data_IF_514662771011
#
_entry.id   IF_514662771011
#
_cell.length_a   1.000
_cell.length_b   1.000
_cell.length_c   1.000
_cell.angle_alpha   90.00
_cell.angle_beta   90.00
_cell.angle_gamma   90.00
#
_symmetry.space_group_name_H-M   'P 1'
#
loop_
_entity.id
_entity.type
_entity.pdbx_description
1 polymer ?
#
# COMPACT_ATOMS: atom_id res chain seq x y z
N UNK A 1 -21.64 28.05 -23.87
CA UNK A 1 -20.09 27.94 -23.55
C UNK A 1 -20.73 27.65 -21.87
N UNK A 2 -21.27 27.06 -21.11
CA UNK A 2 -21.58 26.98 -19.58
C UNK A 2 -21.02 25.74 -19.42
N UNK A 3 -20.66 25.77 -18.28
CA UNK A 3 -19.48 24.43 -17.36
C UNK A 3 -18.56 24.72 -16.67
N UNK A 4 -17.60 25.17 -16.58
CA UNK A 4 -16.42 25.34 -16.44
C UNK A 4 -16.06 26.15 -14.55
N UNK A 5 -17.08 27.00 -14.25
CA UNK A 5 -16.87 27.76 -13.64
C UNK A 5 -18.09 26.87 -11.96
N UNK A 6 -19.12 26.75 -12.28
CA UNK A 6 -20.33 25.85 -11.13
C UNK A 6 -19.28 24.84 -10.37
N UNK A 7 -18.28 24.37 -11.10
CA UNK A 7 -17.66 23.00 -10.72
C UNK A 7 -16.42 23.55 -9.41
N UNK A 8 -16.31 24.55 -9.45
CA UNK A 8 -15.62 25.84 -8.51
C UNK A 8 -16.18 26.33 -7.19
N UNK A 9 -17.69 26.33 -7.40
CA UNK A 9 -18.44 26.78 -6.56
C UNK A 9 -18.77 26.05 -5.56
N UNK A 10 -19.21 24.22 -5.42
CA UNK A 10 -18.87 23.28 -4.92
C UNK A 10 -18.29 22.30 -4.36
N UNK A 11 -18.33 22.01 -3.24
CA UNK A 11 -17.20 20.64 -2.93
C UNK A 11 -16.76 19.98 -3.94
N UNK A 12 -15.58 19.44 -3.55
CA UNK A 12 -15.22 18.56 -4.75
C UNK A 12 -14.14 17.95 -3.51
N UNK A 13 -13.96 16.45 -3.63
CA UNK A 13 -13.05 15.95 -2.61
C UNK A 13 -11.73 15.64 -3.34
N UNK A 14 -10.85 16.52 -2.84
CA UNK A 14 -9.41 16.64 -2.85
C UNK A 14 -8.40 15.39 -3.92
N UNK A 15 -9.03 14.57 -3.23
CA UNK A 15 -8.73 12.99 -3.38
C UNK A 15 -9.18 12.63 -5.04
N UNK A 16 -9.81 13.09 -5.94
CA UNK A 16 -10.47 12.87 -7.12
C UNK A 16 -9.79 13.79 -8.02
N UNK A 17 -10.08 15.20 -7.52
CA UNK A 17 -9.62 16.76 -8.18
C UNK A 17 -8.36 16.61 -7.79
N UNK A 18 -7.07 15.76 -7.45
CA UNK A 18 -5.71 16.58 -7.32
C UNK A 18 -4.77 15.79 -7.08
N UNK A 19 -5.08 14.08 -6.72
CA UNK A 19 -3.90 13.62 -5.85
C UNK A 19 -3.96 11.96 -6.35
N UNK A 20 -5.50 11.52 -6.19
CA UNK A 20 -5.88 10.10 -6.76
C UNK A 20 -5.34 9.61 -8.01
N UNK A 21 -5.22 8.61 -8.76
CA UNK A 21 -5.07 8.40 -10.27
C UNK A 21 -6.19 8.33 -10.77
N UNK A 22 -6.23 8.96 -12.33
CA UNK A 22 -6.98 8.24 -12.83
C UNK A 22 -7.81 6.99 -13.37
N UNK A 23 -7.20 6.42 -13.38
CA UNK A 23 -7.61 4.23 -13.35
C UNK A 23 -8.57 4.57 -11.84
N UNK A 24 -8.08 4.83 -10.59
CA UNK A 24 -8.88 4.24 -9.12
C UNK A 24 -9.87 5.36 -9.25
N UNK A 25 -9.72 6.54 -9.91
CA UNK A 25 -10.69 7.54 -9.60
C UNK A 25 -11.95 7.15 -10.82
N UNK A 26 -11.59 6.56 -11.93
CA UNK A 26 -12.43 5.74 -12.91
C UNK A 26 -12.93 4.95 -12.42
N UNK A 27 -12.53 4.02 -11.82
CA UNK A 27 -12.78 2.03 -11.04
C UNK A 27 -14.11 2.84 -10.20
N UNK A 28 -14.13 4.03 -9.40
CA UNK A 28 -15.21 4.50 -8.01
C UNK A 28 -16.01 5.85 -8.97
N UNK A 29 -16.00 5.75 -10.26
CA UNK A 29 -17.09 6.67 -11.21
C UNK A 29 -18.53 6.09 -10.83
N UNK A 30 -19.31 6.90 -10.89
CA UNK A 30 -20.90 6.28 -11.70
C UNK A 30 -21.08 6.18 -12.95
N UNK A 31 -20.14 6.45 -13.60
CA UNK A 31 -19.91 5.50 -14.94
C UNK A 31 -19.66 4.27 -15.46
N UNK A 32 -18.77 4.20 -14.20
CA UNK A 32 -18.43 2.79 -14.27
C UNK A 32 -19.36 1.81 -13.19
N UNK A 33 -20.22 2.80 -12.51
CA UNK A 33 -21.12 1.61 -11.67
C UNK A 33 -21.85 1.49 -12.44
N UNK A 34 -22.51 2.42 -13.74
CA UNK A 34 -24.14 2.24 -14.42
C UNK A 34 -23.81 1.44 -15.23
N UNK A 35 -22.51 1.52 -15.78
CA UNK A 35 -22.48 0.10 -16.92
C UNK A 35 -22.18 -0.78 -16.56
N UNK A 36 -21.15 -1.07 -14.89
CA UNK A 36 -21.22 -2.68 -14.51
C UNK A 36 -22.42 -2.65 -14.58
N UNK A 37 -23.71 -2.11 -13.80
CA UNK A 37 -25.34 -2.03 -13.31
C UNK A 37 -25.77 -3.23 -14.99
N UNK A 38 -25.20 -2.31 -15.99
CA UNK A 38 -25.93 -2.79 -17.45
C UNK A 38 -25.44 -4.29 -17.88
N UNK A 39 -23.71 -4.53 -17.36
CA UNK A 39 -23.07 -5.79 -17.75
C UNK A 39 -24.29 -6.97 -17.09
N UNK A 40 -23.88 -6.62 -15.28
CA UNK A 40 -24.92 -7.36 -14.43
C UNK A 40 -26.19 -7.67 -15.02
N UNK A 41 -27.23 -7.37 -15.63
CA UNK A 41 -28.51 -7.00 -16.30
C UNK A 41 -28.13 -7.89 -17.75
N UNK A 42 -27.05 -7.81 -18.30
CA UNK A 42 -26.79 -8.07 -19.56
C UNK A 42 -26.31 -9.71 -19.26
N UNK A 43 -25.91 -10.48 -18.22
CA UNK A 43 -24.86 -11.46 -17.79
C UNK A 43 -26.21 -11.96 -17.16
N UNK A 44 -26.93 -11.54 -16.43
CA UNK A 44 -28.45 -12.29 -15.84
C UNK A 44 -29.69 -12.80 -17.32
N UNK A 45 -29.29 -12.13 -18.03
CA UNK A 45 -30.79 -12.27 -19.39
C UNK A 45 -29.91 -13.33 -20.00
N UNK A 46 -28.52 -13.34 -19.74
CA UNK A 46 -27.20 -14.34 -20.89
C UNK A 46 -27.74 -16.04 -20.13
N UNK A 47 -27.61 -15.45 -18.46
CA UNK A 47 -27.67 -16.96 -17.48
C UNK A 47 -28.95 -17.28 -17.91
N UNK A 48 -29.74 -16.70 -17.65
CA UNK A 48 -31.77 -16.98 -17.78
C UNK A 48 -31.82 -17.79 -19.14
N UNK A 49 -31.63 -16.85 -20.02
CA UNK A 49 -31.82 -17.69 -21.18
C UNK A 49 -31.39 -19.33 -21.08
N UNK A 50 -29.96 -19.04 -21.24
CA UNK A 50 -29.38 -20.80 -21.12
C UNK A 50 -30.23 -21.83 -20.08
N UNK A 51 -30.66 -20.98 -19.10
CA UNK A 51 -31.32 -22.30 -18.13
C UNK A 51 -33.25 -22.02 -18.78
N UNK A 52 -33.44 -21.38 -19.82
CA UNK A 52 -34.71 -21.56 -20.24
C UNK A 52 -35.50 -21.18 -20.40
N UNK A 53 -35.60 -19.76 -19.76
CA UNK A 53 -36.08 -18.76 -19.70
C UNK A 53 -36.43 -18.29 -20.74
N UNK A 54 -37.58 -17.78 -21.72
CA UNK A 54 -38.14 -17.12 -23.04
C UNK A 54 -37.55 -16.01 -23.08
N UNK A 55 -35.84 -15.63 -23.25
CA UNK A 55 -35.34 -14.79 -23.39
C UNK A 55 -34.67 -14.91 -25.01
N UNK A 56 -34.78 -13.63 -25.59
CA UNK A 56 -34.59 -13.82 -27.15
C UNK A 56 -32.94 -13.35 -27.68
N UNK A 57 -32.11 -13.98 -28.60
CA UNK A 57 -30.77 -13.32 -29.30
C UNK A 57 -31.22 -11.89 -29.06
N UNK A 58 -32.04 -11.28 -30.06
CA UNK A 58 -32.66 -9.68 -30.33
C UNK A 58 -32.10 -8.89 -28.96
N UNK A 59 -33.09 -9.54 -28.05
CA UNK A 59 -33.31 -9.01 -26.21
C UNK A 59 -31.46 -8.80 -26.20
N UNK A 60 -30.80 -9.73 -26.30
CA UNK A 60 -29.51 -9.97 -25.45
C UNK A 60 -29.14 -8.81 -26.20
N UNK A 61 -28.69 -8.83 -27.86
CA UNK A 61 -28.04 -8.17 -28.34
C UNK A 61 -28.18 -6.53 -28.29
N UNK A 62 -29.40 -6.29 -27.96
CA UNK A 62 -30.00 -4.61 -27.92
C UNK A 62 -29.69 -4.21 -26.35
N UNK A 63 -29.53 -5.17 -25.46
CA UNK A 63 -28.80 -4.99 -24.04
C UNK A 63 -27.21 -4.71 -24.42
N UNK A 64 -26.36 -5.60 -25.43
CA UNK A 64 -25.04 -5.60 -25.51
C UNK A 64 -24.76 -4.34 -26.49
N UNK A 65 -25.64 -3.85 -27.37
CA UNK A 65 -25.11 -2.91 -27.94
C UNK A 65 -25.23 -1.66 -27.20
N UNK A 66 -26.07 -1.27 -26.05
CA UNK A 66 -26.63 -0.09 -25.35
C UNK A 66 -25.47 -0.55 -23.53
N UNK A 67 -24.34 -0.84 -24.06
CA UNK A 67 -24.14 -1.18 -22.20
C UNK A 67 -23.16 0.35 -22.02
N UNK A 68 -22.66 1.18 -22.56
CA UNK A 68 -22.23 2.50 -22.12
C UNK A 68 -22.84 3.84 -22.46
N UNK A 69 -24.02 4.12 -22.96
CA UNK A 69 -24.81 4.83 -23.56
C UNK A 69 -25.65 5.51 -22.55
N UNK A 70 -25.62 6.23 -21.45
CA UNK A 70 -25.84 6.14 -20.17
C UNK A 70 -26.92 7.52 -20.11
N UNK A 71 -28.09 7.51 -20.42
CA UNK A 71 -28.65 8.82 -20.23
C UNK A 71 -28.78 9.28 -18.80
N UNK A 72 -27.80 10.11 -17.84
CA UNK A 72 -27.59 10.42 -17.18
C UNK A 72 -28.73 11.75 -16.28
N UNK A 73 -29.37 12.16 -17.65
CA UNK A 73 -30.61 13.16 -17.12
C UNK A 73 -31.51 12.56 -17.21
N UNK A 74 -32.27 11.56 -17.62
CA UNK A 74 -33.27 10.81 -17.85
C UNK A 74 -33.33 9.88 -16.67
N UNK A 75 -32.12 9.31 -16.26
CA UNK A 75 -31.57 8.74 -15.05
C UNK A 75 -32.12 9.64 -13.54
N UNK A 76 -31.52 10.71 -13.60
CA UNK A 76 -31.87 11.97 -12.54
C UNK A 76 -33.38 12.20 -12.40
N UNK A 77 -34.15 12.33 -13.77
CA UNK A 77 -35.29 12.72 -13.45
C UNK A 77 -36.37 11.61 -12.73
N UNK A 78 -36.32 10.55 -13.13
CA UNK A 78 -36.32 8.87 -13.13
C UNK A 78 -36.38 8.92 -11.50
N UNK A 79 -35.21 8.97 -11.15
CA UNK A 79 -35.11 8.91 -9.85
C UNK A 79 -35.46 10.03 -8.78
N UNK A 80 -36.16 11.27 -9.02
CA UNK A 80 -36.83 11.93 -8.28
C UNK A 80 -37.83 11.45 -8.12
N UNK A 81 -38.67 10.54 -9.49
CA UNK A 81 -40.31 10.79 -9.60
C UNK A 81 -40.16 8.95 -8.34
N UNK A 82 -39.62 8.41 -8.96
CA UNK A 82 -39.28 6.83 -8.22
C UNK A 82 -38.93 6.47 -6.74
N UNK A 83 -37.85 7.34 -6.35
CA UNK A 83 -36.82 7.76 -5.17
C UNK A 83 -36.27 6.41 -4.76
N UNK A 84 -35.94 5.67 -5.85
CA UNK A 84 -35.50 4.60 -5.59
C UNK A 84 -34.04 4.62 -7.03
N UNK A 85 -33.08 4.59 -6.92
CA UNK A 85 -31.96 4.80 -7.85
C UNK A 85 -31.21 3.21 -9.06
N UNK A 86 -31.60 1.97 -8.40
CA UNK A 86 -31.65 0.90 -9.35
C UNK A 86 -33.06 1.07 -10.43
N UNK A 87 -34.09 1.45 -9.54
CA UNK A 87 -35.49 1.30 -10.39
C UNK A 87 -35.34 2.46 -11.94
N UNK A 88 -34.77 3.42 -11.54
CA UNK A 88 -34.76 4.77 -12.27
C UNK A 88 -33.51 4.29 -13.33
N UNK A 89 -32.26 3.41 -13.09
CA UNK A 89 -31.93 3.32 -14.00
C UNK A 89 -32.33 1.57 -14.78
N UNK A 90 -33.07 0.91 -14.14
CA UNK A 90 -33.63 -0.08 -14.89
C UNK A 90 -34.60 0.73 -16.09
N UNK A 91 -35.66 1.59 -15.69
CA UNK A 91 -36.45 2.54 -16.45
C UNK A 91 -35.44 3.60 -17.67
N UNK A 92 -34.43 3.68 -17.38
CA UNK A 92 -33.31 4.44 -18.61
C UNK A 92 -32.63 3.28 -19.56
N UNK A 93 -32.81 1.71 -18.75
CA UNK A 93 -32.12 1.21 -19.66
C UNK A 93 -33.09 0.75 -20.50
N UNK A 94 -34.21 0.27 -20.00
CA UNK A 94 -35.99 -0.50 -20.71
C UNK A 94 -35.63 0.95 -22.03
N UNK A 95 -35.58 2.15 -21.86
CA UNK A 95 -36.01 2.94 -22.74
C UNK A 95 -35.24 2.91 -23.83
N UNK A 96 -33.90 2.64 -23.79
CA UNK A 96 -33.04 2.58 -24.88
C UNK A 96 -32.84 1.01 -25.29
N UNK A 97 -33.36 -0.07 -24.68
CA UNK A 97 -33.86 -1.03 -24.79
C UNK A 97 -35.11 -1.96 -24.87
N UNK A 98 -36.03 -0.88 -25.67
CA UNK A 98 -37.57 -1.08 -25.75
C UNK A 98 -37.93 -2.61 -25.51
N UNK A 99 -37.14 -3.81 -26.47
CA UNK A 99 -37.49 -5.11 -26.74
C UNK A 99 -36.94 -5.99 -25.59
N UNK A 100 -35.98 -5.28 -24.72
CA UNK A 100 -35.19 -6.09 -23.76
C UNK A 100 -35.95 -5.72 -22.24
N UNK A 101 -37.02 -4.30 -22.68
CA UNK A 101 -37.55 -3.72 -21.12
C UNK A 101 -38.70 -4.87 -20.33
N UNK A 102 -38.52 -5.98 -21.18
CA UNK A 102 -39.84 -6.48 -20.26
C UNK A 102 -38.71 -7.98 -18.87
N UNK A 103 -37.82 -8.06 -19.82
CA UNK A 103 -36.87 -8.88 -18.86
C UNK A 103 -35.68 -8.90 -18.00
N UNK A 104 -35.55 -6.86 -18.48
CA UNK A 104 -34.19 -6.48 -17.49
C UNK A 104 -34.40 -5.99 -15.90
N UNK A 105 -33.76 -7.23 -15.19
CA UNK A 105 -33.61 -7.37 -13.75
C UNK A 105 -34.84 -8.15 -13.35
N UNK A 106 -34.96 -9.32 -14.34
CA UNK A 106 -36.21 -10.27 -13.94
C UNK A 106 -35.99 -10.84 -13.09
N UNK A 107 -36.75 -11.18 -11.77
CA UNK A 107 -36.05 -12.27 -10.83
C UNK A 107 -35.46 -11.60 -9.76
N UNK A 108 -34.79 -10.57 -10.50
CA UNK A 108 -34.16 -9.75 -9.29
C UNK A 108 -34.38 -8.84 -8.03
N UNK A 109 -33.21 -8.06 -6.92
CA UNK A 109 -33.62 -7.37 -6.39
C UNK A 109 -32.70 -6.08 -6.90
N UNK A 110 -32.87 -5.33 -6.11
CA UNK A 110 -31.68 -3.74 -5.79
C UNK A 110 -30.08 -4.13 -5.87
N UNK A 111 -30.12 -4.88 -4.43
CA UNK A 111 -28.71 -5.42 -4.60
C UNK A 111 -27.98 -6.75 -5.19
N UNK A 112 -28.21 -7.06 -6.78
CA UNK A 112 -28.06 -7.49 -7.60
C UNK A 112 -26.80 -6.86 -8.18
N UNK A 113 -27.96 -5.79 -8.77
CA UNK A 113 -26.95 -4.84 -9.14
C UNK A 113 -25.73 -4.32 -8.60
N UNK A 114 -26.40 -3.70 -7.40
CA UNK A 114 -25.70 -3.04 -5.92
C UNK A 114 -24.55 -3.48 -5.42
N UNK A 115 -24.09 -4.34 -4.37
CA UNK A 115 -23.33 -5.61 -4.28
C UNK A 115 -22.22 -5.95 -5.10
N UNK A 116 -22.97 -6.46 -5.83
CA UNK A 116 -22.05 -7.19 -7.32
C UNK A 116 -21.38 -6.17 -7.73
N UNK A 117 -21.83 -4.86 -8.48
CA UNK A 117 -20.75 -3.75 -8.74
C UNK A 117 -19.69 -3.35 -7.67
N UNK A 118 -20.96 -3.01 -6.27
CA UNK A 118 -19.30 -2.73 -5.33
C UNK A 118 -18.10 -4.18 -5.15
N UNK A 119 -18.29 -5.14 -4.96
CA UNK A 119 -17.53 -6.22 -4.63
C UNK A 119 -16.84 -6.12 -5.67
N UNK A 120 -17.22 -5.96 -7.43
CA UNK A 120 -16.12 -5.61 -8.71
C UNK A 120 -15.26 -5.06 -7.99
N UNK A 121 -16.11 -3.57 -8.20
CA UNK A 121 -14.99 -2.75 -7.77
C UNK A 121 -13.84 -2.41 -6.95
N UNK A 122 -14.33 -2.94 -5.78
CA UNK A 122 -13.10 -3.64 -4.79
C UNK A 122 -11.81 -4.58 -5.16
N UNK A 123 -12.51 -5.33 -6.21
CA UNK A 123 -11.67 -6.47 -6.72
C UNK A 123 -10.69 -5.82 -7.52
N UNK A 124 -11.23 -4.72 -8.42
CA UNK A 124 -10.48 -4.22 -9.54
C UNK A 124 -9.25 -3.43 -8.63
N UNK A 125 -10.29 -2.38 -7.76
CA UNK A 125 -9.32 -1.52 -6.71
C UNK A 125 -7.91 -2.27 -6.07
N UNK A 126 -8.17 -3.61 -5.52
CA UNK A 126 -7.21 -4.00 -5.37
C UNK A 126 -6.20 -4.61 -6.29
N UNK A 127 -7.18 -4.56 -7.64
CA UNK A 127 -5.70 -4.87 -8.56
C UNK A 127 -4.87 -3.46 -9.00
N UNK A 128 -5.44 -2.47 -9.03
CA UNK A 128 -4.88 -1.45 -9.20
C UNK A 128 -3.68 -0.52 -8.44
N UNK A 129 -4.20 -1.21 -6.86
CA UNK A 129 -3.03 -0.78 -5.92
C UNK A 129 -1.95 -2.03 -5.82
N UNK A 130 -2.25 -3.25 -5.84
CA UNK A 130 -0.87 -4.26 -5.85
C UNK A 130 0.01 -3.98 -6.57
N UNK A 131 -0.34 -4.07 -7.96
CA UNK A 131 1.20 -3.54 -8.71
C UNK A 131 1.81 -2.21 -8.33
N UNK A 132 0.98 -1.38 -7.31
CA UNK A 132 1.69 0.22 -7.20
C UNK A 132 2.72 -0.31 -5.77
N UNK A 133 2.04 -1.08 -4.91
CA UNK A 133 2.80 -1.45 -3.63
C UNK A 133 3.79 -2.52 -4.21
N UNK A 134 3.99 -3.46 -5.34
CA UNK A 134 4.69 -4.48 -5.73
C UNK A 134 6.07 -3.64 -6.22
N UNK A 135 5.68 -2.35 -6.95
CA UNK A 135 6.16 -1.28 -7.06
C UNK A 135 7.61 -0.09 -5.89
N UNK A 136 6.49 0.00 -5.05
CA UNK A 136 7.49 0.61 -4.42
C UNK A 136 8.17 -0.38 -3.29
N UNK A 137 7.75 -1.58 -3.19
CA UNK A 137 8.87 -2.97 -2.47
C UNK A 137 9.73 -2.65 -3.62
N UNK A 138 10.00 -3.01 -4.47
CA UNK A 138 11.28 -3.19 -5.31
C UNK A 138 11.82 -1.64 -4.88
N UNK A 139 11.67 -0.54 -5.69
CA UNK A 139 12.46 0.23 -5.49
C UNK A 139 13.00 0.67 -3.75
N UNK A 140 12.49 0.07 -2.85
CA UNK A 140 12.73 0.34 -1.67
C UNK A 140 13.55 -0.92 -1.45
N UNK A 141 13.66 -2.27 -2.15
CA UNK A 141 14.31 -3.22 -2.07
C UNK A 141 15.94 -2.97 -2.95
N UNK A 142 15.72 -2.39 -4.02
CA UNK A 142 16.62 -1.98 -4.92
C UNK A 142 17.53 -0.63 -3.88
N UNK A 143 17.27 -0.19 -3.15
CA UNK A 143 17.72 0.88 -2.35
C UNK A 143 18.51 0.12 -1.34
N UNK A 144 17.78 -0.90 -0.65
CA UNK A 144 18.90 -1.76 0.61
C UNK A 144 19.38 -2.34 -0.14
N UNK A 145 19.44 -2.96 -0.87
CA UNK A 145 20.78 -3.64 -1.86
C UNK A 145 21.81 -2.56 -1.99
N UNK A 146 21.25 -1.90 -3.17
CA UNK A 146 22.86 -0.46 -2.83
C UNK A 146 23.52 -0.10 -1.99
N UNK A 147 22.77 -0.22 -0.83
CA UNK A 147 23.47 0.35 0.44
C UNK A 147 23.03 -0.97 1.72
N UNK A 148 23.37 -2.12 1.18
CA UNK A 148 23.69 -2.72 2.23
C UNK A 148 24.60 -2.88 3.23
N UNK A 149 26.13 -2.23 2.98
CA UNK A 149 27.23 -2.27 3.46
C UNK A 149 27.69 -0.64 4.14
N UNK A 150 26.51 0.31 3.51
CA UNK A 150 27.00 1.85 4.11
C UNK A 150 26.44 1.54 5.93
N UNK A 151 27.41 1.53 6.62
CA UNK A 151 26.87 1.74 7.87
C UNK A 151 26.54 3.62 8.51
N UNK A 152 25.48 3.23 8.98
CA UNK A 152 24.92 4.43 9.60
C UNK A 152 24.69 4.19 11.30
N UNK A 153 24.83 5.31 11.54
CA UNK A 153 23.87 5.25 13.15
C UNK A 153 22.60 4.75 13.73
N UNK A 154 23.10 3.73 14.68
CA UNK A 154 21.69 2.82 15.48
C UNK A 154 21.29 4.07 16.07
N UNK A 155 19.66 4.17 16.05
CA UNK A 155 18.72 4.94 16.73
C UNK A 155 17.58 4.24 18.23
N UNK A 156 17.71 4.09 19.73
CA UNK A 156 16.89 3.69 20.42
C UNK A 156 16.61 4.54 21.32
N UNK A 157 15.44 4.96 21.60
CA UNK A 157 14.69 6.22 22.14
C UNK A 157 15.39 7.55 21.32
N UNK A 158 15.42 7.43 19.62
CA UNK A 158 16.35 8.30 19.16
C UNK A 158 17.38 9.27 19.73
N UNK A 159 18.25 8.30 20.44
CA UNK A 159 19.51 8.62 21.27
C UNK A 159 20.55 7.77 20.46
N UNK A 160 21.72 7.53 20.29
CA UNK A 160 22.90 7.04 19.62
C UNK A 160 23.36 5.67 20.33
N UNK A 161 22.91 5.05 19.22
CA UNK A 161 22.82 3.43 19.15
C UNK A 161 23.88 2.51 18.64
N UNK A 162 24.47 0.92 18.38
CA UNK A 162 25.22 0.29 18.05
C UNK A 162 24.89 0.93 16.16
N UNK A 163 25.92 0.52 15.88
CA UNK A 163 25.84 0.32 14.35
C UNK A 163 24.66 -0.07 13.36
N UNK A 164 23.80 0.29 12.51
CA UNK A 164 23.58 -0.72 11.75
C UNK A 164 23.88 -0.61 10.10
N UNK A 165 23.07 -0.41 8.98
CA UNK A 165 23.59 0.22 7.48
C UNK A 165 22.22 0.47 7.21
N UNK A 166 22.12 1.96 6.10
CA UNK A 166 21.01 2.24 5.47
C UNK A 166 20.71 0.92 4.75
N UNK A 167 20.82 0.12 4.05
CA UNK A 167 19.92 -0.89 3.83
C UNK A 167 19.63 -1.69 4.85
N UNK A 168 19.86 -2.55 5.68
CA UNK A 168 19.13 -2.69 6.74
C UNK A 168 18.26 -2.40 7.89
N UNK A 169 18.56 -0.68 7.48
CA UNK A 169 17.25 0.09 8.02
C UNK A 169 16.50 0.08 7.52
N UNK A 170 16.03 0.25 6.14
CA UNK A 170 15.05 0.27 4.81
C UNK A 170 14.75 -0.93 4.73
N UNK A 171 15.26 -2.42 5.09
CA UNK A 171 14.79 -3.91 5.38
C UNK A 171 13.69 -3.77 6.48
N UNK A 172 13.64 -3.06 7.32
CA UNK A 172 12.15 -2.04 8.59
C UNK A 172 11.09 -2.53 7.73
N UNK A 173 11.10 -1.05 7.06
CA UNK A 173 9.98 -0.48 6.45
C UNK A 173 9.44 -1.74 5.34
N UNK A 174 10.09 -2.58 4.57
CA UNK A 174 10.12 -3.28 3.26
C UNK A 174 9.65 -4.43 4.44
N UNK A 175 9.62 -5.11 5.21
CA UNK A 175 9.30 -6.17 6.00
C UNK A 175 7.57 -5.56 5.98
N UNK A 176 7.16 -4.37 6.86
CA UNK A 176 6.01 -4.07 6.58
C UNK A 176 5.19 -4.14 5.67
N UNK A 177 6.04 -3.34 4.57
CA UNK A 177 4.96 -3.53 3.30
C UNK A 177 5.11 -4.93 2.58
N UNK A 178 6.14 -5.97 2.89
CA UNK A 178 5.59 -7.50 3.02
C UNK A 178 4.58 -7.80 3.43
N UNK A 179 4.57 -7.38 4.86
CA UNK A 179 3.28 -7.61 5.50
C UNK A 179 1.79 -7.32 4.46
N UNK A 180 1.47 -6.20 4.18
CA UNK A 180 0.30 -5.61 3.95
C UNK A 180 0.47 -5.74 2.25
N UNK A 181 1.30 -6.37 1.74
CA UNK A 181 1.19 -6.90 0.31
C UNK A 181 0.36 -8.44 0.48
N UNK A 182 0.82 -8.87 1.00
CA UNK A 182 0.52 -10.26 1.76
C UNK A 182 -1.19 -10.39 2.26
N UNK A 183 -1.54 -9.17 2.60
CA UNK A 183 -2.38 -9.52 3.38
C UNK A 183 -4.20 -8.03 2.32
N UNK A 184 -3.28 -7.31 1.52
CA UNK A 184 -4.06 -7.15 0.23
C UNK A 184 -4.06 -8.09 -0.53
N UNK A 185 -3.53 -9.57 -1.20
CA UNK A 185 -3.61 -10.30 -1.47
C UNK A 185 -4.76 -11.02 -1.38
N UNK A 186 -4.38 -11.64 0.19
CA UNK A 186 -5.50 -12.56 0.97
C UNK A 186 -6.73 -11.88 0.90
N UNK A 187 -7.05 -10.10 0.63
CA UNK A 187 -8.08 -9.61 0.74
C UNK A 187 -8.71 -9.75 -0.55
N UNK A 188 -8.13 -9.37 -1.25
CA UNK A 188 -8.52 -9.87 -2.95
C UNK A 188 -8.85 -11.33 -3.48
N UNK A 189 -8.29 -11.71 -2.99
CA UNK A 189 -8.46 -13.54 -3.12
C UNK A 189 -9.27 -13.94 -2.71
N UNK A 190 -9.52 -13.88 -1.24
CA UNK A 190 -10.94 -14.22 -0.54
C UNK A 190 -11.83 -13.75 -0.74
N UNK A 191 -11.74 -12.72 -1.62
CA UNK A 191 -13.33 -11.20 -1.79
C UNK A 191 -14.37 -12.27 -2.89
N UNK A 192 -15.56 -12.99 -2.15
CA UNK A 192 -16.62 -13.67 -2.64
C UNK A 192 -17.84 -13.34 -3.01
N UNK A 193 -18.37 -13.41 -4.11
CA UNK A 193 -19.10 -12.44 -4.94
C UNK A 193 -20.45 -12.99 -4.18
N UNK A 194 -21.55 -11.75 -4.07
CA UNK A 194 -22.84 -12.37 -3.63
C UNK A 194 -23.61 -13.02 -4.77
N UNK A 195 -23.77 -12.96 -5.64
CA UNK A 195 -24.11 -13.08 -7.45
C UNK A 195 -25.95 -12.77 -6.85
N UNK A 196 -26.54 -13.94 -7.54
CA UNK A 196 -27.98 -13.56 -7.38
C UNK A 196 -28.42 -14.11 -5.95
N UNK A 197 -29.26 -13.65 -4.98
CA UNK A 197 -29.55 -13.80 -3.67
C UNK A 197 -31.34 -13.52 -3.42
N UNK A 198 -31.79 -13.12 -4.32
CA UNK A 198 -33.32 -12.31 -4.19
C UNK A 198 -33.08 -11.03 -2.72
N UNK A 199 -34.39 -10.65 -2.79
CA UNK A 199 -34.69 -9.34 -1.65
C UNK A 199 -34.21 -10.21 -0.19
N UNK A 200 -34.90 -10.46 0.22
CA UNK A 200 -33.87 -11.81 1.65
C UNK A 200 -32.54 -12.68 1.72
N UNK A 201 -32.66 -12.86 0.99
CA UNK A 201 -31.63 -13.98 0.84
C UNK A 201 -31.99 -15.31 0.33
N UNK A 202 -33.22 -15.43 0.34
CA UNK A 202 -34.10 -16.87 0.14
C UNK A 202 -34.17 -17.58 -1.38
N UNK A 203 -33.84 -16.29 -2.15
CA UNK A 203 -34.05 -16.12 -3.59
C UNK A 203 -35.56 -17.07 -4.50
N UNK A 204 -36.55 -16.43 -3.14
CA UNK A 204 -38.00 -17.18 -3.01
C UNK A 204 -38.58 -16.91 -4.83
N UNK A 205 -38.14 -15.12 -5.30
CA UNK A 205 -38.40 -15.20 -6.90
C UNK A 205 -37.88 -15.98 -7.74
N UNK A 206 -36.69 -16.52 -7.64
CA UNK A 206 -36.08 -17.46 -8.64
C UNK A 206 -36.92 -19.33 -8.45
N UNK A 207 -36.80 -19.64 -7.33
CA UNK A 207 -37.47 -20.92 -6.95
C UNK A 207 -38.96 -20.54 -7.36
N UNK A 208 -39.58 -19.46 -7.95
CA UNK A 208 -40.86 -19.36 -8.31
C UNK A 208 -40.86 -19.79 -9.80
N UNK A 209 -39.56 -19.09 -10.03
CA UNK A 209 -39.79 -18.84 -11.29
C UNK A 209 -38.90 -20.69 -12.39
N UNK A 210 -38.55 -21.38 -11.38
CA UNK A 210 -37.64 -22.55 -11.50
C UNK A 210 -38.28 -23.93 -11.29
N UNK A 211 -39.96 -23.73 -10.96
CA UNK A 211 -40.60 -24.85 -10.27
C UNK A 211 -40.58 -25.13 -9.18
N UNK A 212 -39.45 -25.02 -8.34
CA UNK A 212 -39.33 -25.57 -7.00
C UNK A 212 -37.40 -26.75 -6.96
N UNK A 213 -36.93 -25.92 -7.71
CA UNK A 213 -35.55 -26.55 -8.29
C UNK A 213 -34.79 -25.95 -6.38
N UNK A 214 -33.87 -26.43 -5.90
CA UNK A 214 -33.51 -26.10 -4.36
C UNK A 214 -32.20 -26.47 -4.17
N UNK A 215 -31.46 -26.64 -5.53
CA UNK A 215 -29.57 -26.99 -5.24
C UNK A 215 -28.69 -25.47 -4.96
N UNK A 216 -29.55 -24.47 -5.10
CA UNK A 216 -28.78 -23.14 -4.48
C UNK A 216 -29.11 -22.35 -3.09
N UNK A 217 -28.39 -21.08 -3.14
CA UNK A 217 -29.20 -19.82 -2.22
C UNK A 217 -28.84 -19.92 -0.65
N UNK A 218 -28.19 -18.49 -0.68
CA UNK A 218 -28.09 -17.88 0.72
C UNK A 218 -27.93 -16.45 1.05
N UNK A 219 -28.13 -15.91 2.14
CA UNK A 219 -28.55 -14.39 2.30
C UNK A 219 -27.50 -13.30 2.62
N UNK A 220 -27.44 -11.93 3.32
CA UNK A 220 -28.10 -10.61 2.79
C UNK A 220 -27.75 -9.66 3.41
N UNK A 221 -27.92 -8.22 3.26
CA UNK A 221 -27.90 -7.17 4.02
C UNK A 221 -28.23 -5.36 3.78
N UNK A 222 -28.99 -4.77 3.73
CA UNK A 222 -29.15 -3.23 3.76
C UNK A 222 -28.90 -2.26 5.26
N UNK A 223 -28.30 -2.03 5.49
CA UNK A 223 -27.81 -0.38 5.95
C UNK A 223 -26.75 -0.08 6.26
N UNK A 224 -25.49 -0.91 5.63
CA UNK A 224 -24.68 -0.77 5.14
C UNK A 224 -23.95 0.49 3.96
N UNK A 225 -24.85 0.59 3.02
CA UNK A 225 -25.26 1.29 1.75
C UNK A 225 -24.83 3.21 1.94
N UNK A 226 -25.30 3.72 2.47
CA UNK A 226 -24.56 5.27 2.42
C UNK A 226 -22.94 5.29 2.94
N UNK A 227 -22.82 4.68 4.16
CA UNK A 227 -21.17 4.57 4.70
C UNK A 227 -20.36 4.02 3.68
N UNK A 228 -20.88 3.03 2.92
CA UNK A 228 -19.91 2.62 2.38
C UNK A 228 -19.81 2.97 0.63
N UNK A 229 -20.54 4.31 0.25
CA UNK A 229 -20.36 5.21 -0.62
C UNK A 229 -19.50 6.42 -0.30
N UNK A 230 -19.00 6.46 0.89
CA UNK A 230 -17.86 7.44 1.44
C UNK A 230 -16.55 6.76 1.79
N UNK A 231 -16.63 5.43 2.73
CA UNK A 231 -15.94 4.71 2.79
C UNK A 231 -14.89 4.05 2.26
N UNK A 232 -15.73 3.18 1.52
CA UNK A 232 -14.85 2.75 0.93
C UNK A 232 -14.30 3.34 -0.74
N UNK A 233 -14.37 4.28 -1.29
CA UNK A 233 -13.61 4.58 -1.88
C UNK A 233 -13.19 5.75 -1.72
N UNK A 234 -13.33 6.26 -0.55
CA UNK A 234 -12.47 7.19 -0.26
C UNK A 234 -11.34 6.23 0.27
N UNK A 235 -11.13 5.31 0.67
CA UNK A 235 -10.36 4.48 1.41
C UNK A 235 -8.98 3.79 -0.10
N UNK A 236 -9.83 3.48 -0.77
CA UNK A 236 -9.09 3.04 -2.10
C UNK A 236 -7.98 4.25 -2.74
N UNK A 237 -8.88 5.21 -2.72
CA UNK A 237 -8.27 6.56 -3.49
C UNK A 237 -7.19 6.94 -2.40
N UNK A 238 -7.19 7.03 -1.20
CA UNK A 238 -6.13 7.55 -0.07
C UNK A 238 -4.98 6.10 -0.33
N UNK A 239 -5.31 5.25 -0.47
CA UNK A 239 -4.04 4.31 -0.32
C UNK A 239 -3.53 4.02 -1.94
N UNK A 240 -4.54 4.64 -2.98
CA UNK A 240 -3.83 4.80 -4.17
C UNK A 240 -3.07 6.48 -4.19
N UNK A 241 -3.27 7.76 -3.50
CA UNK A 241 -2.59 8.32 -3.39
C UNK A 241 -1.02 7.93 -2.45
N UNK A 242 -1.06 7.08 -0.93
CA UNK A 242 -0.25 6.94 -0.52
C UNK A 242 1.13 5.75 -1.21
N UNK A 243 0.50 5.17 -1.88
CA UNK A 243 1.22 4.35 -2.76
C UNK A 243 2.15 5.25 -4.35
N UNK A 244 1.54 5.63 -4.67
CA UNK A 244 1.78 6.33 -5.81
C UNK A 244 2.95 7.57 -5.56
N UNK A 245 2.77 8.09 -4.18
CA UNK A 245 3.50 9.25 -3.41
C UNK A 245 4.57 8.78 -2.97
N UNK A 246 4.36 7.52 -2.36
CA UNK A 246 5.85 6.55 -1.67
C UNK A 246 6.55 6.05 -2.91
N UNK A 247 6.13 5.54 -3.82
CA UNK A 247 7.13 5.68 -4.95
C UNK A 247 7.64 6.23 -5.62
N UNK A 248 7.01 7.59 -5.89
CA UNK A 248 8.23 8.50 -6.20
C UNK A 248 8.69 9.29 -5.22
N UNK A 249 8.84 8.91 -4.13
CA UNK A 249 10.03 9.35 -3.23
C UNK A 249 10.93 8.17 -3.01
N UNK A 250 10.40 6.74 -2.88
CA UNK A 250 11.60 5.70 -3.12
C UNK A 250 12.55 5.84 -4.45
N UNK A 251 12.20 5.84 -5.74
CA UNK A 251 12.48 6.44 -6.52
C UNK A 251 13.78 7.69 -6.38
N UNK A 252 13.52 8.78 -5.42
CA UNK A 252 14.01 9.53 -5.44
C UNK A 252 14.95 9.65 -4.16
N UNK A 253 14.98 8.60 -3.18
CA UNK A 253 16.15 8.67 -2.46
C UNK A 253 17.46 9.24 -2.58
N UNK A 254 17.62 10.24 -2.30
CA UNK A 254 19.24 10.87 -2.21
C UNK A 254 19.62 10.07 -0.45
N UNK A 255 21.17 9.79 -0.68
CA UNK A 255 21.56 9.63 0.33
C UNK A 255 22.98 10.27 0.48
N UNK A 256 23.45 10.55 1.75
CA UNK A 256 25.00 11.59 1.66
C UNK A 256 25.93 10.83 2.70
N UNK A 257 26.82 10.31 2.26
CA UNK A 257 27.53 9.20 2.80
C UNK A 257 28.65 10.09 3.56
N UNK A 258 29.42 11.43 3.29
CA UNK A 258 29.45 11.94 4.34
C UNK A 258 29.09 12.53 5.44
N UNK A 259 27.89 13.36 5.55
CA UNK A 259 26.98 13.60 6.61
C UNK A 259 26.77 12.70 7.85
N UNK A 260 26.28 11.41 6.87
CA UNK A 260 26.57 10.02 7.81
C UNK A 260 27.87 9.57 8.52
N UNK A 261 28.79 9.81 7.64
CA UNK A 261 30.36 9.24 8.21
C UNK A 261 30.64 10.39 9.78
N UNK A 262 30.07 11.66 8.92
CA UNK A 262 30.51 12.26 10.27
C UNK A 262 29.52 12.42 12.08
N UNK A 263 28.42 11.79 11.25
CA UNK A 263 27.72 11.70 12.40
C UNK A 263 28.62 10.00 13.53
N UNK A 264 28.86 9.35 12.76
CA UNK A 264 29.54 8.03 13.10
C UNK A 264 30.79 8.17 13.88
N UNK A 265 31.51 8.87 13.16
CA UNK A 265 32.70 9.79 13.54
C UNK A 265 32.51 10.35 15.20
N UNK A 266 31.47 11.43 15.20
CA UNK A 266 31.33 11.94 16.89
C UNK A 266 30.79 10.97 17.53
N UNK A 267 30.34 9.70 17.59
CA UNK A 267 29.39 8.77 18.77
C UNK A 267 30.19 7.46 18.69
N UNK A 268 31.15 6.75 17.62
CA UNK A 268 31.80 5.60 17.67
C UNK A 268 32.49 5.58 18.88
N UNK A 269 33.64 6.31 18.84
CA UNK A 269 34.57 6.68 20.34
C UNK A 269 33.42 5.78 21.90
N UNK A 270 32.55 6.49 21.46
CA UNK A 270 31.20 6.15 22.83
C UNK A 270 31.26 4.52 23.13
N UNK A 271 31.23 4.18 21.51
CA UNK A 271 30.71 2.72 21.76
C UNK A 271 31.55 1.73 21.54
N UNK A 272 32.68 2.23 20.95
CA UNK A 272 33.97 1.15 20.48
C UNK A 272 34.94 1.44 22.21
N UNK A 273 34.35 1.82 23.37
CA UNK A 273 35.04 1.47 24.60
C UNK A 273 35.61 0.01 24.92
N UNK A 274 34.48 -1.14 24.80
CA UNK A 274 34.74 -2.08 25.21
C UNK A 274 35.74 -2.86 23.84
N UNK A 275 35.98 -2.40 22.72
CA UNK A 275 36.28 -3.03 21.64
C UNK A 275 38.53 -2.64 21.99
N UNK A 276 37.93 -1.20 22.71
CA UNK A 276 39.75 -0.65 22.99
C UNK A 276 40.05 -1.42 24.26
N UNK A 277 39.35 -1.85 25.50
CA UNK A 277 39.43 -2.44 26.64
C UNK A 277 39.53 -3.87 26.13
N UNK A 278 39.30 -4.81 24.75
CA UNK A 278 39.58 -6.13 24.68
C UNK A 278 41.02 -6.03 24.21
N UNK A 279 40.81 -5.28 23.45
CA UNK A 279 42.61 -4.59 22.96
C UNK A 279 43.40 -4.22 23.58
N UNK A 280 43.48 -3.77 24.50
CA UNK A 280 44.51 -3.42 25.83
C UNK A 280 44.86 -4.63 26.60
N UNK A 281 43.66 -5.58 27.02
CA UNK A 281 43.68 -6.86 27.83
C UNK A 281 44.46 -8.09 26.53
N UNK A 282 44.49 -8.03 25.74
CA UNK A 282 45.01 -8.96 24.03
C UNK A 282 46.48 -8.22 24.61
N UNK A 283 47.05 -6.86 24.38
CA UNK A 283 47.88 -6.28 24.48
C UNK A 283 48.90 -6.56 26.19
N UNK A 284 48.21 -7.67 26.90
CA UNK A 284 48.66 -7.80 28.33
C UNK A 284 48.26 -7.23 29.84
N UNK A 285 47.33 -6.00 29.35
CA UNK A 285 47.06 -5.09 30.11
C UNK A 285 45.65 -5.93 31.16
N UNK A 286 45.34 -5.02 32.04
CA UNK A 286 43.97 -5.59 33.65
C UNK A 286 43.30 -4.78 32.76
N UNK A 287 41.83 -5.78 32.55
CA UNK A 287 40.33 -5.54 32.26
C UNK A 287 40.01 -3.98 33.42
N UNK A 288 40.01 -4.46 34.19
CA UNK A 288 39.75 -3.16 35.58
C UNK A 288 40.50 -2.16 35.36
N UNK A 289 41.37 -2.06 35.14
CA UNK A 289 42.11 -0.85 35.22
C UNK A 289 41.96 0.10 34.17
N UNK A 290 41.78 -0.31 32.45
CA UNK A 290 41.65 -0.35 31.74
C UNK A 290 40.27 0.17 31.77
N UNK A 291 39.02 -0.30 32.04
CA UNK A 291 37.89 0.02 32.70
C UNK A 291 37.81 1.39 32.62
N UNK A 292 38.23 1.59 34.33
CA UNK A 292 37.95 2.43 34.57
C UNK A 292 38.96 3.62 34.48
N UNK A 293 39.43 4.01 33.63
CA UNK A 293 40.78 4.83 32.93
C UNK A 293 39.46 5.42 31.94
N UNK A 294 39.02 4.28 31.33
CA UNK A 294 38.21 4.52 29.68
C UNK A 294 37.30 5.45 30.63
N UNK A 295 36.27 4.95 31.06
CA UNK A 295 35.39 5.67 32.24
C UNK A 295 35.36 6.78 32.45
N UNK A 296 36.69 7.60 33.29
CA UNK A 296 36.94 8.65 33.03
C UNK A 296 37.23 9.32 31.73
N UNK A 297 37.89 9.21 30.87
CA UNK A 297 38.06 9.94 29.65
C UNK A 297 36.58 10.14 29.21
N UNK A 298 35.76 8.95 28.98
CA UNK A 298 34.94 9.23 28.55
C UNK A 298 33.72 10.54 28.90
N UNK A 299 33.81 10.24 30.63
CA UNK A 299 33.08 11.17 31.31
C UNK A 299 33.22 12.78 30.86
N UNK A 300 35.09 12.82 30.69
CA UNK A 300 35.32 14.24 30.46
C UNK A 300 34.52 14.95 29.09
N UNK A 301 35.09 13.84 27.99
CA UNK A 301 34.78 13.93 26.45
C UNK A 301 33.12 14.03 26.33
N UNK A 302 32.35 13.47 27.07
CA UNK A 302 31.06 13.64 27.21
C UNK A 302 30.55 14.87 28.12
N UNK A 303 31.65 15.15 29.24
CA UNK A 303 31.51 17.20 29.36
C UNK A 303 31.42 18.01 28.28
N UNK A 304 32.69 17.89 27.47
CA UNK A 304 33.11 18.88 26.31
C UNK A 304 32.22 18.94 25.52
N UNK A 305 31.55 17.97 24.87
CA UNK A 305 29.95 17.79 23.51
C UNK A 305 28.91 18.26 24.49
N UNK A 306 28.97 17.94 26.26
CA UNK A 306 27.54 18.26 26.69
C UNK A 306 27.21 19.93 27.11
N UNK A 307 28.17 19.97 27.66
CA UNK A 307 28.56 21.61 28.58
C UNK A 307 29.07 22.61 27.39
N UNK A 308 30.54 22.40 27.36
CA UNK A 308 31.25 23.44 26.34
C UNK A 308 30.37 23.20 25.00
N UNK A 309 29.90 22.39 24.33
CA UNK A 309 29.39 22.66 22.91
C UNK A 309 31.00 22.01 22.20
N UNK A 310 31.95 21.42 22.37
CA UNK A 310 32.60 20.57 21.34
C UNK A 310 32.41 19.49 20.89
N UNK A 311 33.36 19.26 19.85
CA UNK A 311 33.37 18.34 19.02
C UNK A 311 33.64 17.01 20.21
N UNK A 312 33.52 15.58 20.24
CA UNK A 312 34.19 14.21 20.73
C UNK A 312 35.42 14.07 20.71
N UNK A 313 36.11 14.62 22.50
CA UNK A 313 37.92 14.41 21.87
C UNK A 313 38.19 12.76 22.69
N UNK A 314 37.56 12.12 23.16
CA UNK A 314 37.44 10.95 23.49
C UNK A 314 38.81 10.24 22.98
N UNK A 315 39.21 10.34 21.93
CA UNK A 315 40.27 9.43 20.65
C UNK A 315 41.47 10.27 20.77
N UNK A 316 41.47 12.22 21.06
CA UNK A 316 42.78 12.46 21.28
C UNK A 316 43.07 12.27 22.91
N UNK A 317 42.05 12.08 23.76
CA UNK A 317 42.58 11.42 25.09
C UNK A 317 43.03 10.56 25.86
N UNK A 318 42.92 9.37 24.54
CA UNK A 318 43.08 8.17 24.44
C UNK A 318 44.41 7.93 23.99
N UNK A 319 45.21 8.79 22.68
CA UNK A 319 46.08 8.89 22.19
C UNK A 319 47.12 9.51 23.25
N UNK A 320 46.46 10.34 24.22
CA UNK A 320 47.60 11.11 25.10
C UNK A 320 47.87 10.73 26.48
N UNK A 321 46.80 9.48 26.71
CA UNK A 321 47.62 8.69 28.09
C UNK A 321 48.19 7.92 28.26
N UNK A 322 49.58 7.53 28.70
CA UNK A 322 50.36 6.94 28.21
C UNK A 322 50.10 5.17 28.43
N UNK A 323 48.67 4.92 29.10
CA UNK A 323 48.25 4.00 29.35
C UNK A 323 47.90 2.92 28.00
N UNK A 324 47.76 3.29 27.48
CA UNK A 324 46.99 3.07 25.78
C UNK A 324 48.41 3.38 24.64
N UNK A 325 49.53 3.16 25.08
CA UNK A 325 50.82 3.26 23.87
C UNK A 325 50.31 1.39 23.42
N UNK A 326 49.94 0.32 24.30
CA UNK A 326 50.22 -0.66 23.63
C UNK A 326 49.91 -0.77 22.04
N UNK A 327 48.05 0.18 22.46
CA UNK A 327 47.09 -0.04 21.33
C UNK A 327 46.70 1.42 20.09
N UNK A 328 48.05 2.14 20.21
CA UNK A 328 47.81 3.43 19.65
C UNK A 328 47.67 2.70 18.23
N UNK A 329 49.10 2.01 17.74
CA UNK A 329 48.68 1.45 16.34
C UNK A 329 47.85 0.63 15.90
N UNK A 330 46.74 0.47 16.71
CA UNK A 330 45.51 -0.55 16.52
C UNK A 330 44.42 0.37 16.11
N UNK A 331 44.14 1.78 16.75
CA UNK A 331 42.94 2.56 17.17
C UNK A 331 42.27 2.29 16.07
N UNK A 332 42.78 3.35 14.63
CA UNK A 332 42.05 3.37 13.60
C UNK A 332 41.15 2.33 13.07
N UNK A 333 42.09 0.86 13.42
CA UNK A 333 41.16 -0.40 12.73
C UNK A 333 40.08 -0.79 13.81
N UNK A 334 40.69 -0.21 15.10
CA UNK A 334 39.17 -0.44 15.96
C UNK A 334 38.22 0.24 16.17
N UNK A 335 37.84 1.17 15.20
CA UNK A 335 37.19 1.83 15.01
C UNK A 335 36.49 2.41 13.30
N UNK A 336 36.95 1.48 12.52
CA UNK A 336 36.59 0.97 11.30
C UNK A 336 34.92 0.63 11.28
N UNK A 337 34.05 1.60 11.02
CA UNK A 337 32.91 1.60 11.58
C UNK A 337 32.04 0.21 10.73
N UNK A 338 32.82 -0.49 9.65
CA UNK A 338 32.27 -1.88 8.76
C UNK A 338 32.56 -2.41 9.92
N UNK A 339 33.15 -2.48 11.17
CA UNK A 339 33.14 -3.40 12.18
C UNK A 339 31.93 -3.62 13.19
N UNK A 340 31.00 -2.75 13.25
CA UNK A 340 30.64 -2.30 14.13
C UNK A 340 29.17 -2.71 13.76
N UNK A 341 28.99 -3.14 12.31
CA UNK A 341 27.50 -3.56 11.78
C UNK A 341 26.93 -4.50 12.03
N UNK A 342 27.85 -5.55 12.34
CA UNK A 342 27.38 -7.14 12.78
C UNK A 342 27.19 -8.11 11.61
N UNK A 343 26.17 -8.80 11.24
CA UNK A 343 25.48 -8.88 10.22
C UNK A 343 24.92 -7.68 9.42
N UNK A 344 24.28 -6.40 9.78
CA UNK A 344 23.62 -5.99 9.21
C UNK A 344 23.41 -6.38 7.31
N UNK A 345 24.78 -6.94 6.37
CA UNK A 345 24.64 -6.79 5.34
C UNK A 345 23.97 -8.36 4.83
N UNK A 346 24.63 -9.09 5.66
CA UNK A 346 23.88 -10.29 5.22
C UNK A 346 22.39 -10.61 5.72
N UNK A 347 21.88 -9.83 6.52
CA UNK A 347 20.35 -9.89 7.01
C UNK A 347 20.04 -9.17 5.89
N UNK A 348 20.22 -7.98 5.23
CA UNK A 348 19.75 -7.21 3.73
C UNK A 348 19.83 -8.96 2.75
N UNK A 349 21.31 -9.14 2.26
CA UNK A 349 20.67 -10.19 1.31
C UNK A 349 20.13 -11.04 1.48
N UNK A 350 19.94 -11.91 2.40
CA UNK A 350 19.37 -13.13 3.07
C UNK A 350 17.64 -12.50 2.95
N UNK A 351 17.24 -11.51 3.12
CA UNK A 351 15.93 -10.67 3.45
C UNK A 351 15.16 -10.26 2.15
N UNK A 352 16.07 -10.01 1.42
CA UNK A 352 15.53 -9.84 0.12
C UNK A 352 15.39 -10.90 -1.10
N UNK A 353 16.40 -11.81 -0.98
CA UNK A 353 16.41 -13.03 -1.06
C UNK A 353 15.26 -14.34 -1.18
N UNK A 354 15.33 -14.10 0.10
CA UNK A 354 14.07 -15.49 1.06
C UNK A 354 12.93 -14.86 1.03
N UNK A 355 12.51 -13.40 1.20
CA UNK A 355 10.55 -13.16 1.63
C UNK A 355 10.33 -11.90 0.59
N UNK A 356 11.76 -11.19 0.19
CA UNK A 356 11.14 -9.74 -0.93
C UNK A 356 10.76 -10.25 -2.04
N UNK A 357 11.73 -11.07 -2.95
CA UNK A 357 11.63 -11.11 -4.13
C UNK A 357 10.91 -12.16 -4.66
N UNK A 358 10.35 -12.99 -3.80
CA UNK A 358 9.44 -14.04 -4.01
C UNK A 358 8.08 -13.35 -4.37
N UNK A 359 7.91 -12.81 -3.39
CA UNK A 359 6.47 -11.57 -3.48
C UNK A 359 5.99 -11.03 -4.79
N UNK A 360 7.18 -10.23 -5.74
CA UNK A 360 7.28 -9.24 -6.37
C UNK A 360 7.24 -10.00 -7.77
N UNK A 361 7.39 -11.36 -7.65
CA UNK A 361 7.67 -12.15 -8.72
C UNK A 361 6.40 -12.19 -9.80
N UNK A 362 4.83 -12.44 -8.88
CA UNK A 362 4.01 -12.57 -9.59
C UNK A 362 3.49 -10.95 -10.59
N UNK A 363 4.46 -9.35 -9.89
CA UNK A 363 4.06 -8.53 -10.84
C UNK A 363 5.42 -8.12 -11.24
N UNK A 364 6.82 -8.75 -12.06
CA UNK A 364 7.10 -8.27 -12.82
C UNK A 364 7.03 -7.76 -13.92
N UNK A 365 6.42 -7.92 -15.00
CA UNK A 365 5.50 -6.95 -16.35
C UNK A 365 4.93 -5.66 -15.78
N UNK A 366 5.05 -5.55 -14.22
CA UNK A 366 4.34 -4.00 -13.74
C UNK A 366 5.51 -3.01 -13.14
N UNK A 367 6.53 -3.63 -13.10
CA UNK A 367 7.71 -2.91 -12.72
C UNK A 367 8.70 -1.73 -13.28
N UNK A 368 8.61 -1.29 -14.54
CA UNK A 368 9.31 -0.40 -15.07
C UNK A 368 8.60 1.20 -15.10
N UNK A 369 6.90 0.73 -14.32
CA UNK A 369 6.38 2.03 -14.46
C UNK A 369 6.64 2.80 -13.29
N UNK A 370 6.88 4.51 -13.75
CA UNK A 370 7.40 5.38 -13.04
C UNK A 370 5.89 6.18 -12.86
N UNK A 371 6.23 6.99 -11.67
CA UNK A 371 5.23 7.72 -11.59
C UNK A 371 5.65 9.43 -11.27
N UNK A 372 4.70 10.02 -12.24
CA UNK A 372 5.52 11.52 -12.20
C UNK A 372 3.99 11.81 -11.64
N UNK A 373 4.83 13.30 -10.59
CA UNK A 373 3.43 13.66 -9.39
C UNK A 373 3.05 14.92 -10.32
N UNK A 374 2.18 15.23 -10.87
CA UNK A 374 1.50 16.78 -11.19
C UNK A 374 0.55 17.29 -9.94
N UNK A 375 1.44 17.34 -8.69
CA UNK A 375 1.42 18.04 -7.65
C UNK A 375 0.85 19.77 -7.83
#
# INVERSE_FOLDING_TARGET
MEGSGEEFMKYRSPLVSRYASKEMAYNFSDRNKFTTWRRLWLYLAKAEKELGLPITDAQVSEMESHLEDIDFVMAAEEERKLRHDVMAHVHTFAHCCPTAAPIIHLGATSCYVGDNTDLIMLRDGFDILLPKLARVIDRLANFAEKYADLPTLGFSHYQPAQLTTVGKRACLWLQDLVMDIRNLQRAREDLRFRGVKGTTGTQASFLQLFQGDHEKVNAAIFFVCVFRRISLPESFLTADIILSTLQNITEGLVVYPKVIERHIRHELPFMATENIIMAVVKAGGNRQDCHEKIRVLSQQAAAVVKQEGGDNDLLARVQADPYFTPILGQLDALLDPKTFVGRAPQQVTRFLSEEVRPVLEPYKSNMDIKIELEL
#
